data_IF_265516152362
#
_entry.id   IF_265516152362
#
_cell.length_a   1.000
_cell.length_b   1.000
_cell.length_c   1.000
_cell.angle_alpha   90.00
_cell.angle_beta   90.00
_cell.angle_gamma   90.00
#
_symmetry.space_group_name_H-M   'P 1'
#
loop_
_entity.id
_entity.type
_entity.pdbx_description
1 polymer ?
#
# COMPACT_ATOMS: atom_id res chain seq x y z
N UNK A 1 -6.40 17.51 -2.91
CA UNK A 1 -6.76 15.81 -3.39
C UNK A 1 -5.30 15.52 -2.08
N UNK A 2 -5.98 14.47 -1.43
CA UNK A 2 -4.61 13.65 -0.85
C UNK A 2 -5.22 12.28 -0.39
N UNK A 3 -4.15 11.45 -1.67
CA UNK A 3 -4.40 10.02 -1.60
C UNK A 3 -4.20 9.42 0.06
N UNK A 4 -4.49 8.72 -0.06
CA UNK A 4 -3.97 7.62 1.31
C UNK A 4 -3.62 6.02 0.91
N UNK A 5 -2.59 5.27 0.74
CA UNK A 5 -2.07 4.27 0.19
C UNK A 5 -2.18 3.21 1.61
N UNK A 6 -3.05 2.46 1.88
CA UNK A 6 -3.26 1.28 2.96
C UNK A 6 -3.02 0.14 1.73
N UNK A 7 -1.76 -0.66 2.77
CA UNK A 7 -1.09 -1.75 3.05
C UNK A 7 -1.98 -2.30 3.37
N UNK A 8 -3.23 -3.37 2.87
CA UNK A 8 -4.15 -3.82 3.39
C UNK A 8 -4.08 -5.38 3.73
N UNK A 9 -3.40 -6.11 3.31
CA UNK A 9 -3.21 -7.67 3.42
C UNK A 9 -1.86 -8.39 2.86
N UNK A 10 -0.88 -9.14 3.26
CA UNK A 10 0.40 -9.71 3.33
C UNK A 10 0.30 -10.97 3.02
N UNK A 11 0.28 -11.56 1.58
CA UNK A 11 0.74 -13.27 1.47
C UNK A 11 1.41 -13.29 1.26
N UNK A 12 2.16 -14.28 2.46
CA UNK A 12 3.50 -14.66 2.15
C UNK A 12 3.86 -15.61 1.95
N UNK A 13 2.85 -16.66 1.52
CA UNK A 13 3.42 -17.59 0.81
C UNK A 13 3.51 -17.13 -0.89
N UNK A 14 2.81 -16.27 -0.90
CA UNK A 14 2.81 -15.95 -2.70
C UNK A 14 4.12 -14.50 -2.50
N UNK A 15 4.60 -14.14 -1.84
CA UNK A 15 5.46 -13.00 -1.47
C UNK A 15 4.39 -11.59 -2.12
N UNK A 16 3.11 -11.79 -1.75
CA UNK A 16 2.29 -10.71 -2.72
C UNK A 16 1.83 -9.70 -1.55
N UNK A 17 1.24 -8.20 -1.53
CA UNK A 17 0.99 -7.73 -0.90
C UNK A 17 0.12 -6.76 -1.65
N UNK A 18 -1.05 -6.27 -0.78
CA UNK A 18 -2.04 -5.66 -1.23
C UNK A 18 -2.40 -4.50 -1.01
N UNK A 19 -2.72 -3.30 -2.12
CA UNK A 19 -2.68 -1.84 -1.64
C UNK A 19 -4.10 -1.30 -2.22
N UNK A 20 -4.56 -0.71 -1.52
CA UNK A 20 -5.31 0.26 -2.11
C UNK A 20 -4.99 1.88 -1.86
N UNK A 21 -5.29 2.32 -2.61
CA UNK A 21 -5.40 4.08 -2.46
C UNK A 21 -7.23 4.21 -2.69
N UNK A 22 -6.78 5.40 -1.90
CA UNK A 22 -7.96 5.77 -1.45
C UNK A 22 -7.99 7.71 -1.65
N UNK A 23 -8.56 8.59 -1.50
CA UNK A 23 -8.73 9.66 -1.93
C UNK A 23 -10.32 10.48 -1.34
N UNK A 24 -10.22 10.55 0.16
CA UNK A 24 -11.08 10.84 0.95
C UNK A 24 -11.57 9.43 1.06
N UNK A 25 -13.49 9.68 0.58
CA UNK A 25 -14.13 8.60 0.78
C UNK A 25 -14.04 7.12 -0.54
N UNK A 26 -13.52 7.61 -1.94
CA UNK A 26 -13.39 7.14 -2.58
C UNK A 26 -12.24 6.00 -2.93
N UNK A 27 -12.52 5.02 -3.36
CA UNK A 27 -11.29 3.95 -3.38
C UNK A 27 -10.78 4.09 -5.26
N UNK A 28 -10.06 4.61 -5.22
CA UNK A 28 -9.35 4.91 -6.64
C UNK A 28 -8.39 3.37 -7.57
N UNK A 29 -7.81 2.78 -6.35
CA UNK A 29 -6.99 1.62 -6.83
C UNK A 29 -7.07 0.38 -5.72
N UNK A 30 -7.38 -0.52 -6.35
CA UNK A 30 -7.01 -1.35 -5.77
C UNK A 30 -5.92 -2.95 -6.42
N UNK A 31 -4.88 -3.37 -5.63
CA UNK A 31 -3.67 -4.07 -6.44
C UNK A 31 -2.83 -4.30 -5.55
N UNK A 32 -2.24 -5.92 -6.31
CA UNK A 32 -1.66 -6.49 -5.51
C UNK A 32 0.09 -6.57 -5.69
N UNK A 33 1.02 -6.47 -5.45
CA UNK A 33 2.65 -6.30 -6.02
C UNK A 33 3.38 -7.72 -5.03
N UNK A 34 4.12 -7.74 -6.17
CA UNK A 34 5.26 -8.62 -5.66
C UNK A 34 6.23 -8.07 -4.55
N UNK A 35 6.67 -8.76 -3.34
CA UNK A 35 7.98 -8.23 -2.49
C UNK A 35 8.79 -9.12 -2.56
N UNK A 36 10.41 -8.86 -2.18
CA UNK A 36 11.03 -9.93 -2.49
C UNK A 36 11.96 -10.40 -0.85
N UNK A 37 11.79 -9.22 -0.21
CA UNK A 37 12.11 -8.51 1.03
C UNK A 37 10.95 -8.71 2.31
N UNK A 38 10.15 -9.19 3.16
CA UNK A 38 9.33 -9.04 4.19
C UNK A 38 9.91 -7.81 4.95
N UNK A 39 9.81 -6.42 4.38
CA UNK A 39 10.61 -5.52 5.32
C UNK A 39 9.71 -3.98 4.52
N UNK A 40 8.84 -3.86 5.96
CA UNK A 40 8.56 -2.04 5.49
C UNK A 40 9.33 -1.81 4.54
N UNK A 41 10.44 -0.83 4.68
CA UNK A 41 11.19 -0.12 4.19
C UNK A 41 10.88 -1.00 2.55
N UNK A 42 11.32 -2.07 2.06
CA UNK A 42 11.13 -2.71 1.07
C UNK A 42 9.94 -2.61 0.32
N UNK A 43 8.34 -2.66 0.80
CA UNK A 43 6.91 -2.78 0.70
C UNK A 43 7.26 -1.39 0.22
N UNK A 44 7.28 -0.08 0.92
CA UNK A 44 7.18 0.98 0.81
C UNK A 44 8.21 1.67 -0.57
N UNK A 45 9.14 0.61 -0.72
CA UNK A 45 10.18 0.86 -1.81
C UNK A 45 9.19 0.74 -3.41
N UNK A 46 8.62 -0.57 -3.10
CA UNK A 46 7.81 -1.07 -4.12
C UNK A 46 6.75 -0.33 -4.46
N UNK A 47 6.00 0.30 -3.56
CA UNK A 47 4.84 1.35 -3.35
C UNK A 47 5.61 2.67 -3.95
N UNK A 48 6.32 3.25 -3.84
CA UNK A 48 6.82 4.44 -4.41
C UNK A 48 6.84 4.46 -5.66
N UNK A 49 7.76 3.34 -6.11
CA UNK A 49 8.17 3.00 -7.88
C UNK A 49 6.84 3.13 -8.62
N UNK A 50 5.83 1.74 -7.84
CA UNK A 50 4.78 1.13 -8.39
C UNK A 50 3.65 2.71 -8.46
N UNK A 51 3.55 3.30 -7.78
CA UNK A 51 2.76 4.03 -7.52
C UNK A 51 3.46 5.81 -7.74
N UNK A 52 4.23 5.63 -8.34
CA UNK A 52 4.49 7.58 -8.28
C UNK A 52 3.94 8.05 -8.61
N UNK A 53 2.73 7.86 -9.46
CA UNK A 53 1.61 8.81 -10.01
C UNK A 53 1.37 10.15 -8.65
N UNK A 54 0.68 8.93 -7.38
CA UNK A 54 0.29 9.71 -6.50
C UNK A 54 1.24 10.23 -5.47
N UNK A 55 2.70 9.89 -5.97
CA UNK A 55 3.66 10.82 -5.35
C UNK A 55 4.09 12.39 -5.65
N UNK A 56 3.08 12.73 -6.62
CA UNK A 56 3.55 13.62 -7.18
C UNK A 56 3.15 15.24 -6.18
N UNK A 57 2.92 16.42 -6.30
CA UNK A 57 2.50 17.53 -5.45
C UNK A 57 1.01 17.65 -5.85
N UNK A 58 0.38 17.34 -7.45
CA UNK A 58 -0.76 17.48 -7.15
C UNK A 58 -1.83 16.81 -6.59
N UNK A 59 -1.37 15.56 -5.91
CA UNK A 59 -1.89 14.55 -4.72
C UNK A 59 -1.84 14.83 -3.71
N UNK A 60 -0.74 15.26 -3.58
CA UNK A 60 -0.28 15.58 -2.06
C UNK A 60 0.71 15.27 -1.52
N UNK A 61 1.47 14.41 -2.28
CA UNK A 61 2.60 13.20 -1.75
C UNK A 61 1.86 11.95 -1.70
N UNK A 62 2.43 10.68 -0.83
CA UNK A 62 2.05 9.51 -0.60
C UNK A 62 1.99 9.08 0.51
N UNK A 63 0.75 9.31 1.30
CA UNK A 63 0.40 8.30 2.92
C UNK A 63 0.53 7.02 2.78
N UNK A 64 1.39 6.42 2.99
CA UNK A 64 1.57 4.63 3.48
C UNK A 64 1.06 4.38 4.80
N UNK A 65 -0.16 3.75 4.52
CA UNK A 65 -0.48 2.96 6.07
C UNK A 65 -0.67 1.59 5.62
N UNK A 66 0.21 1.05 6.73
CA UNK A 66 0.28 -0.20 6.99
C UNK A 66 -0.51 -0.87 8.20
N UNK A 67 -2.14 -1.24 7.72
CA UNK A 67 -2.92 -2.20 8.55
C UNK A 67 -2.20 -3.21 9.24
N UNK A 68 -2.17 -3.35 10.28
CA UNK A 68 -2.11 -4.84 11.32
C UNK A 68 -2.94 -5.82 11.97
N UNK A 69 -3.35 -6.18 10.93
CA UNK A 69 -4.72 -7.08 11.77
C UNK A 69 -3.88 -7.74 12.85
N UNK A 70 -4.34 -7.01 13.86
CA UNK A 70 -4.24 -8.17 15.24
C UNK A 70 -4.80 -9.23 14.86
N UNK A 71 -4.79 -10.34 14.59
CA UNK A 71 -5.37 -11.75 14.53
C UNK A 71 -6.58 -11.64 16.14
N UNK A 72 -7.61 -12.47 15.75
CA UNK A 72 -8.07 -13.31 16.51
C UNK A 72 -7.62 -14.63 16.11
N UNK A 73 -6.75 -15.24 17.38
CA UNK A 73 -6.28 -16.59 17.33
C UNK A 73 -7.67 -17.63 16.74
N UNK A 74 -7.27 -18.35 15.47
CA UNK A 74 -8.29 -18.82 15.24
C UNK A 74 -7.67 -20.22 15.05
#
# INVERSE_FOLDING_TARGET
MKVQVRVTDINRQKMQFTVEAIDGSNLILKRSFQFKTESKKHIESVINKELKTFNKPSYGGIEIVFMCRLGVLS
#
